data_IF_155503151999
#
_entry.id   IF_155503151999
#
_cell.length_a   1.000
_cell.length_b   1.000
_cell.length_c   1.000
_cell.angle_alpha   90.00
_cell.angle_beta   90.00
_cell.angle_gamma   90.00
#
_symmetry.space_group_name_H-M   'P 1'
#
loop_
_entity.id
_entity.type
_entity.pdbx_description
1 polymer ?
#
# COMPACT_ATOMS: atom_id res chain seq x y z
N UNK A 1 -7.88 -7.20 -22.22
CA UNK A 1 -7.70 -8.69 -22.07
C UNK A 1 -5.98 -8.16 -21.98
N UNK A 2 -4.92 -7.43 -23.01
CA UNK A 2 -3.71 -7.40 -22.80
C UNK A 2 -3.23 -6.79 -21.22
N UNK A 3 -3.69 -5.44 -21.01
CA UNK A 3 -3.43 -4.57 -19.85
C UNK A 3 -3.24 -5.85 -18.73
N UNK A 4 -4.78 -6.29 -18.39
CA UNK A 4 -3.89 -7.19 -17.37
C UNK A 4 -3.32 -8.24 -17.13
N UNK A 5 -2.90 -8.83 -18.45
CA UNK A 5 -2.06 -10.25 -18.40
C UNK A 5 -0.72 -9.12 -17.74
N UNK A 6 -0.24 -8.06 -18.14
CA UNK A 6 0.57 -7.02 -18.43
C UNK A 6 0.92 -6.75 -16.92
N UNK A 7 0.38 -6.53 -16.81
CA UNK A 7 0.19 -6.34 -15.18
C UNK A 7 0.44 -7.02 -14.19
N UNK A 8 -0.31 -8.28 -14.46
CA UNK A 8 0.60 -9.47 -13.89
C UNK A 8 1.49 -10.31 -13.86
N UNK A 9 1.92 -10.04 -14.73
CA UNK A 9 3.43 -10.10 -15.19
C UNK A 9 4.07 -8.86 -14.52
N UNK A 10 4.21 -7.86 -14.38
CA UNK A 10 4.61 -6.90 -14.08
C UNK A 10 5.02 -6.78 -12.07
N UNK A 11 3.65 -7.57 -11.83
CA UNK A 11 3.51 -8.03 -10.08
C UNK A 11 4.42 -9.16 -10.07
N UNK A 12 4.57 -10.10 -10.70
CA UNK A 12 5.19 -10.95 -10.72
C UNK A 12 6.84 -10.84 -10.61
N UNK A 13 7.43 -9.92 -11.74
CA UNK A 13 8.46 -9.81 -11.72
C UNK A 13 8.58 -8.63 -10.33
N UNK A 14 8.01 -8.00 -10.22
CA UNK A 14 8.47 -7.01 -8.96
C UNK A 14 8.02 -8.00 -7.42
N UNK A 15 7.57 -9.21 -7.21
CA UNK A 15 7.88 -10.35 -6.63
C UNK A 15 9.09 -10.90 -6.24
N UNK A 16 9.38 -11.60 -7.18
CA UNK A 16 10.74 -12.07 -7.57
C UNK A 16 11.93 -11.03 -6.82
N UNK A 17 12.13 -9.85 -7.92
CA UNK A 17 13.04 -8.57 -7.35
C UNK A 17 12.91 -8.20 -6.01
N UNK A 18 11.88 -8.31 -5.41
CA UNK A 18 11.29 -7.81 -3.74
C UNK A 18 12.32 -8.89 -3.14
N UNK A 19 11.85 -10.07 -3.24
CA UNK A 19 12.28 -11.16 -2.63
C UNK A 19 14.11 -11.33 -2.80
N UNK A 20 14.51 -11.85 -4.00
CA UNK A 20 16.31 -11.39 -4.14
C UNK A 20 16.93 -10.15 -2.98
N UNK A 21 16.03 -8.72 -2.98
CA UNK A 21 17.07 -7.56 -2.95
C UNK A 21 16.56 -7.90 -1.18
N UNK A 22 15.33 -7.98 -1.11
CA UNK A 22 15.03 -8.66 0.86
C UNK A 22 16.09 -9.42 1.42
N UNK A 23 16.62 -10.70 0.62
CA UNK A 23 17.33 -11.56 1.13
C UNK A 23 18.73 -11.06 0.90
N UNK A 24 19.05 -10.25 0.08
CA UNK A 24 20.41 -9.34 0.18
C UNK A 24 20.73 -8.37 1.30
N UNK A 25 19.74 -7.35 1.22
CA UNK A 25 19.24 -6.15 2.37
C UNK A 25 18.83 -6.19 3.38
N UNK A 26 18.10 -6.91 3.75
CA UNK A 26 17.05 -6.82 4.87
C UNK A 26 16.51 -8.39 5.36
N UNK A 27 17.29 -9.32 4.99
CA UNK A 27 17.30 -10.99 5.36
C UNK A 27 16.21 -11.17 7.26
N UNK A 28 16.43 -10.68 7.98
CA UNK A 28 15.27 -10.63 8.56
C UNK A 28 14.06 -10.24 8.62
N UNK A 29 13.89 -9.38 7.60
CA UNK A 29 12.45 -8.76 7.60
C UNK A 29 11.73 -9.86 6.22
N UNK A 30 12.30 -10.28 5.31
CA UNK A 30 12.05 -11.47 4.45
C UNK A 30 11.56 -13.03 5.62
N UNK A 31 12.64 -13.30 6.89
CA UNK A 31 11.73 -14.12 7.05
C UNK A 31 10.86 -13.86 8.16
N UNK A 32 10.41 -12.39 8.87
CA UNK A 32 9.03 -12.23 9.16
C UNK A 32 7.94 -12.42 8.17
N UNK A 33 8.03 -11.80 6.86
CA UNK A 33 7.33 -11.92 5.80
C UNK A 33 7.17 -13.53 5.96
N UNK A 34 7.89 -13.93 5.61
CA UNK A 34 7.96 -16.06 5.45
C UNK A 34 7.14 -16.37 6.69
N UNK A 35 6.76 -15.87 7.80
CA UNK A 35 6.61 -16.12 8.72
C UNK A 35 5.19 -15.73 8.77
N UNK A 36 4.36 -14.74 8.68
CA UNK A 36 3.36 -14.04 8.31
C UNK A 36 2.69 -15.81 8.17
N UNK A 37 1.68 -15.57 9.36
CA UNK A 37 -0.09 -16.36 8.97
C UNK A 37 -1.16 -15.57 8.41
N UNK A 38 -1.91 -16.53 8.18
CA UNK A 38 -3.14 -16.23 7.85
C UNK A 38 -4.39 -15.36 8.37
N UNK A 39 -4.66 -15.55 9.60
CA UNK A 39 -5.03 -15.03 10.81
C UNK A 39 -4.13 -14.05 10.80
N UNK A 40 -2.99 -12.94 10.15
CA UNK A 40 -2.60 -11.73 10.55
C UNK A 40 -2.96 -10.73 9.90
N UNK A 41 -3.69 -11.16 8.75
CA UNK A 41 -4.24 -10.22 7.77
C UNK A 41 -5.42 -10.47 7.41
N UNK A 42 -6.31 -9.65 7.55
CA UNK A 42 -7.82 -9.86 7.18
C UNK A 42 -8.01 -8.55 6.15
N UNK A 43 -9.14 -9.43 4.68
CA UNK A 43 -8.93 -8.78 3.72
C UNK A 43 -10.34 -8.06 3.59
N UNK A 44 -11.00 -7.43 3.82
CA UNK A 44 -12.83 -6.79 3.57
C UNK A 44 -12.48 -6.77 1.45
N UNK A 45 -13.08 -7.82 1.13
CA UNK A 45 -13.30 -7.50 -0.44
C UNK A 45 -13.73 -5.96 -1.10
N UNK A 46 -13.36 -5.31 -2.15
CA UNK A 46 -13.57 -3.86 -2.70
C UNK A 46 -14.29 -4.65 -4.63
N UNK A 47 -14.82 -3.70 -4.79
CA UNK A 47 -15.09 -3.53 -6.38
C UNK A 47 -13.89 -3.12 -7.50
N UNK A 48 -13.06 -1.89 -6.81
CA UNK A 48 -12.24 -1.20 -7.47
C UNK A 48 -10.44 -1.47 -6.85
N UNK A 49 -10.70 -2.04 -6.07
CA UNK A 49 -9.11 -2.41 -5.46
C UNK A 49 -8.99 -4.19 -5.14
N UNK A 50 -7.93 -4.51 -5.12
CA UNK A 50 -7.85 -5.79 -5.57
C UNK A 50 -6.44 -6.29 -4.82
N UNK A 51 -6.07 -5.83 -3.35
CA UNK A 51 -4.83 -5.89 -2.44
C UNK A 51 -4.30 -7.34 -2.38
N UNK A 52 -5.46 -8.10 -2.82
CA UNK A 52 -5.22 -9.87 -2.05
C UNK A 52 -4.34 -10.45 -3.31
N UNK A 53 -4.70 -9.63 -4.40
CA UNK A 53 -4.11 -10.53 -6.00
C UNK A 53 -2.43 -9.85 -5.83
N UNK A 54 -1.87 -8.78 -5.09
CA UNK A 54 -0.36 -8.51 -4.69
C UNK A 54 -0.03 -9.35 -3.59
N UNK A 55 -0.90 -9.96 -2.42
CA UNK A 55 -0.54 -10.87 -1.25
C UNK A 55 -0.22 -12.17 -1.93
N UNK A 56 -1.05 -12.43 -3.28
CA UNK A 56 -0.72 -14.09 -3.18
C UNK A 56 0.48 -14.12 -4.38
N UNK A 57 1.21 -12.67 -4.51
CA UNK A 57 2.02 -12.98 -5.93
C UNK A 57 3.62 -12.76 -4.49
N UNK A 58 3.90 -12.33 -3.72
CA UNK A 58 4.44 -12.43 -2.97
C UNK A 58 4.34 -13.18 -1.72
N UNK A 59 3.09 -14.40 -2.37
CA UNK A 59 2.84 -15.57 -0.72
C UNK A 59 2.94 -15.38 0.75
N UNK A 60 2.21 -14.43 0.74
CA UNK A 60 1.41 -13.88 2.05
C UNK A 60 0.07 -14.20 2.25
N UNK A 61 -0.26 -14.78 3.45
CA UNK A 61 -1.36 -15.34 3.71
C UNK A 61 -2.15 -14.79 4.27
N UNK A 62 -3.63 -14.34 3.82
CA UNK A 62 -4.68 -13.62 4.36
C UNK A 62 -6.28 -14.54 4.44
N UNK A 63 -6.82 -13.71 4.88
CA UNK A 63 -8.22 -14.29 5.70
C UNK A 63 -8.93 -13.04 4.20
N UNK A 64 -9.91 -13.76 3.56
CA UNK A 64 -10.81 -12.27 2.84
C UNK A 64 -12.34 -12.91 2.95
N UNK A 65 -12.64 -12.01 3.50
CA UNK A 65 -14.22 -11.86 3.45
C UNK A 65 -14.79 -10.79 2.91
N UNK A 66 -16.34 -10.62 2.99
CA UNK A 66 -17.16 -9.61 2.44
C UNK A 66 -17.18 -8.77 2.96
N UNK A 67 -18.06 -7.34 2.92
CA UNK A 67 -18.09 -6.29 3.58
C UNK A 67 -19.31 -6.61 4.70
N UNK A 68 -20.50 -7.54 4.24
CA UNK A 68 -21.34 -7.88 5.78
C UNK A 68 -20.68 -8.37 6.49
N UNK A 69 -19.61 -9.54 6.45
CA UNK A 69 -19.17 -10.95 7.55
C UNK A 69 -18.24 -9.73 8.40
N UNK A 70 -18.09 -8.32 7.88
CA UNK A 70 -17.25 -7.51 9.02
C UNK A 70 -17.69 -7.32 10.18
N UNK A 71 -19.25 -7.27 10.67
CA UNK A 71 -19.76 -6.99 11.67
C UNK A 71 -20.18 -8.47 12.46
N UNK A 72 -19.95 -9.60 11.91
CA UNK A 72 -20.04 -11.14 12.26
C UNK A 72 -18.44 -11.74 12.94
N UNK A 73 -16.95 -11.10 12.34
CA UNK A 73 -15.93 -11.84 12.46
C UNK A 73 -15.89 -11.30 13.93
N UNK A 74 -15.04 -11.49 14.88
CA UNK A 74 -13.72 -10.87 15.76
C UNK A 74 -12.32 -10.53 15.28
N UNK A 75 -12.53 -9.03 15.69
CA UNK A 75 -11.42 -8.67 14.95
C UNK A 75 -10.13 -8.88 16.69
N UNK A 76 -8.96 -9.18 16.27
CA UNK A 76 -8.07 -9.34 16.77
C UNK A 76 -7.21 -8.07 16.79
N UNK A 77 -6.93 -7.29 17.69
CA UNK A 77 -5.55 -6.34 17.78
C UNK A 77 -4.39 -6.38 17.04
N UNK A 78 -4.00 -7.39 17.41
CA UNK A 78 -2.80 -8.18 16.45
C UNK A 78 -2.38 -8.72 14.90
N UNK A 79 -4.02 -7.87 14.20
CA UNK A 79 -4.21 -7.98 12.58
C UNK A 79 -3.52 -6.68 11.52
N UNK A 80 -3.80 -6.85 10.77
CA UNK A 80 -4.03 -6.01 9.81
C UNK A 80 -5.79 -5.85 9.32
N UNK A 81 -6.17 -4.92 9.23
CA UNK A 81 -7.43 -5.23 8.54
C UNK A 81 -7.27 -4.25 7.24
N UNK A 82 -7.49 -4.55 6.33
CA UNK A 82 -7.48 -4.21 5.08
C UNK A 82 -9.22 -3.83 4.39
N UNK A 83 -9.15 -2.78 4.12
CA UNK A 83 -10.54 -2.68 3.32
C UNK A 83 -10.41 -2.12 2.30
N UNK A 84 -10.73 -2.91 1.03
CA UNK A 84 -10.46 -2.35 -0.34
C UNK A 84 -11.20 -1.43 -0.69
N UNK A 85 -11.19 -0.29 -1.86
CA UNK A 85 -12.22 0.41 -2.16
C UNK A 85 -13.02 -0.60 -2.71
N UNK A 86 -14.49 0.37 -2.63
CA UNK A 86 -15.23 1.29 -2.15
C UNK A 86 -15.38 1.47 -0.70
N UNK A 87 -14.96 0.28 0.24
CA UNK A 87 -15.32 0.48 1.75
C UNK A 87 -17.02 0.38 2.26
N UNK A 88 -17.82 -0.11 1.20
CA UNK A 88 -18.89 -0.14 1.87
C UNK A 88 -19.61 -1.41 2.61
N UNK A 89 -18.93 -1.08 4.05
CA UNK A 89 -19.01 -1.95 5.25
C UNK A 89 -20.09 -1.73 5.96
N UNK A 90 -21.03 -2.46 6.26
CA UNK A 90 -22.31 -1.95 6.88
C UNK A 90 -22.11 -1.36 7.98
N UNK A 91 -22.75 0.28 8.29
CA UNK A 91 -22.49 1.11 9.15
C UNK A 91 -22.57 0.30 10.97
N UNK A 92 -23.14 -0.63 11.07
CA UNK A 92 -22.92 -1.69 12.59
C UNK A 92 -21.84 -1.89 12.74
N UNK A 93 -20.78 -2.19 11.27
CA UNK A 93 -19.60 -3.00 11.80
C UNK A 93 -18.31 -1.36 11.85
N UNK A 94 -18.87 0.01 11.50
CA UNK A 94 -17.98 0.88 11.86
C UNK A 94 -17.44 1.11 13.29
N UNK A 95 -18.35 0.59 14.54
CA UNK A 95 -18.02 0.87 15.57
C UNK A 95 -16.66 -0.21 16.31
N UNK A 96 -16.89 -1.48 15.20
CA UNK A 96 -15.95 -2.65 15.95
C UNK A 96 -14.68 -2.21 15.55
N UNK A 97 -14.54 -1.47 13.74
CA UNK A 97 -13.42 -1.02 12.94
C UNK A 97 -13.07 -0.09 14.42
N UNK A 98 -13.87 0.73 14.84
CA UNK A 98 -13.14 2.18 15.13
C UNK A 98 -12.13 1.09 16.38
N UNK A 99 -12.59 0.79 17.08
CA UNK A 99 -12.53 -0.23 18.19
C UNK A 99 -11.35 -1.19 18.30
N UNK A 100 -11.31 -1.52 17.17
CA UNK A 100 -10.24 -2.94 16.49
C UNK A 100 -9.11 -2.02 16.35
N UNK A 101 -9.07 -0.69 15.74
CA UNK A 101 -8.38 0.21 15.80
C UNK A 101 -7.60 0.75 17.26
N UNK A 102 -8.34 1.20 18.06
CA UNK A 102 -8.26 1.71 19.54
C UNK A 102 -7.25 0.71 20.09
N UNK A 103 -7.97 -0.35 20.10
CA UNK A 103 -7.10 -1.42 20.52
C UNK A 103 -5.74 -1.82 20.14
N UNK A 104 -5.34 -1.16 18.74
CA UNK A 104 -3.80 -1.65 18.84
C UNK A 104 -3.82 -1.97 17.58
N UNK A 105 -4.89 -2.27 16.63
CA UNK A 105 -5.46 -3.13 15.49
C UNK A 105 -4.46 -1.89 13.99
N UNK A 106 -3.95 -2.19 13.15
CA UNK A 106 -4.05 -1.52 11.74
C UNK A 106 -5.04 -1.71 10.97
N UNK A 107 -5.38 -0.49 10.53
CA UNK A 107 -6.41 -0.28 9.41
C UNK A 107 -5.70 0.37 8.25
N UNK A 108 -5.90 -0.51 7.12
CA UNK A 108 -5.24 0.11 6.14
C UNK A 108 -6.77 -0.13 5.01
N UNK A 109 -6.75 1.25 4.54
CA UNK A 109 -8.19 1.61 3.42
C UNK A 109 -7.29 2.26 2.35
N UNK A 110 -8.33 2.31 1.02
CA UNK A 110 -8.10 2.78 -0.17
C UNK A 110 -9.07 3.31 -0.82
N UNK A 111 -9.02 4.45 -1.36
CA UNK A 111 -9.98 5.03 -2.07
C UNK A 111 -10.80 6.09 -1.29
N UNK A 112 -12.10 5.81 -2.12
CA UNK A 112 -13.45 6.26 -1.69
C UNK A 112 -13.97 5.42 -0.11
N UNK A 113 -13.44 4.77 0.43
CA UNK A 113 -12.72 4.15 1.93
C UNK A 113 -12.57 5.33 2.79
N UNK A 114 -12.30 6.41 2.23
CA UNK A 114 -11.83 8.08 2.74
C UNK A 114 -13.18 8.28 3.61
N UNK A 115 -14.13 8.36 2.69
CA UNK A 115 -15.32 9.01 2.95
C UNK A 115 -16.91 8.12 3.63
N UNK A 116 -16.64 6.42 3.46
CA UNK A 116 -17.09 5.57 3.95
C UNK A 116 -16.62 4.68 4.81
N UNK A 117 -15.57 4.91 5.39
CA UNK A 117 -15.34 4.97 6.63
C UNK A 117 -14.37 5.62 7.18
N UNK A 118 -13.45 6.28 7.09
CA UNK A 118 -12.68 7.42 7.63
C UNK A 118 -13.42 8.34 8.40
N UNK A 119 -13.97 8.91 7.30
CA UNK A 119 -15.00 10.20 8.07
C UNK A 119 -15.90 9.47 8.93
N UNK A 120 -16.31 8.56 8.84
CA UNK A 120 -17.72 8.48 9.49
C UNK A 120 -16.70 7.94 11.18
N UNK A 121 -16.00 7.15 11.02
CA UNK A 121 -15.09 6.97 12.24
C UNK A 121 -14.03 7.76 13.06
N UNK A 122 -13.59 8.40 12.22
CA UNK A 122 -12.62 9.73 12.82
C UNK A 122 -13.20 11.57 12.12
N UNK A 123 -14.13 12.27 12.15
CA UNK A 123 -14.83 12.74 11.52
C UNK A 123 -13.96 14.08 11.63
N UNK A 124 -13.04 14.25 12.53
CA UNK A 124 -12.37 15.77 13.06
C UNK A 124 -10.60 15.42 12.37
N UNK A 125 -10.66 14.39 11.64
CA UNK A 125 -8.98 14.17 11.32
C UNK A 125 -9.07 14.38 9.86
N UNK A 126 -9.61 13.95 9.32
CA UNK A 126 -9.56 13.82 7.53
C UNK A 126 -11.01 13.67 6.98
N UNK A 127 -11.54 14.23 5.61
CA UNK A 127 -12.51 14.27 4.85
C UNK A 127 -11.99 14.07 3.77
N UNK A 128 -12.61 13.79 2.77
CA UNK A 128 -13.31 13.81 1.35
C UNK A 128 -13.35 15.28 0.87
N UNK A 129 -12.19 16.28 -0.13
CA UNK A 129 -12.66 17.48 -0.21
C UNK A 129 -13.72 17.73 -0.89
N UNK A 130 -14.48 16.74 -1.32
CA UNK A 130 -15.50 16.80 -2.42
C UNK A 130 -15.57 17.20 -4.22
N UNK A 131 -14.41 17.05 -4.39
CA UNK A 131 -13.32 17.26 -5.67
C UNK A 131 -13.22 16.14 -5.98
N UNK A 132 -13.65 15.48 -6.85
CA UNK A 132 -13.11 13.86 -7.49
C UNK A 132 -11.89 14.18 -8.24
N UNK A 133 -11.13 13.07 -8.44
CA UNK A 133 -9.99 13.11 -9.93
C UNK A 133 -10.35 12.70 -11.24
N UNK A 134 -10.12 13.29 -11.91
CA UNK A 134 -10.43 12.56 -13.55
C UNK A 134 -9.53 11.20 -13.65
N UNK A 135 -9.35 10.57 -14.52
CA UNK A 135 -8.67 9.27 -14.93
C UNK A 135 -7.12 10.41 -15.15
N UNK A 136 -6.11 10.08 -14.38
CA UNK A 136 -5.00 10.62 -14.50
C UNK A 136 -4.05 9.94 -13.38
N UNK A 137 -2.79 10.59 -14.54
CA UNK A 137 -1.81 10.06 -13.71
C UNK A 137 -0.72 11.41 -13.07
N UNK A 138 -0.37 11.13 -11.77
CA UNK A 138 0.73 12.32 -10.95
C UNK A 138 1.71 11.79 -10.88
N UNK A 139 2.78 12.72 -10.62
CA UNK A 139 4.23 12.66 -9.83
C UNK A 139 3.91 12.69 -8.24
N UNK A 140 4.48 11.70 -7.83
CA UNK A 140 4.41 12.08 -6.29
C UNK A 140 5.70 12.09 -5.84
N UNK A 141 5.63 12.63 -4.59
CA UNK A 141 6.88 12.75 -3.91
C UNK A 141 6.87 12.27 -2.29
N UNK A 142 8.20 11.38 -1.82
CA UNK A 142 8.01 10.46 -0.24
C UNK A 142 8.44 12.04 0.31
N UNK A 143 7.47 11.98 1.75
CA UNK A 143 7.87 13.38 2.43
C UNK A 143 8.58 12.76 3.69
N UNK A 144 8.57 11.77 4.21
CA UNK A 144 8.60 10.75 5.17
C UNK A 144 9.60 9.99 4.91
N UNK A 145 10.81 10.13 4.60
CA UNK A 145 11.71 9.47 4.20
C UNK A 145 12.56 8.40 5.05
N UNK A 146 12.38 8.89 6.60
CA UNK A 146 12.55 7.86 7.46
C UNK A 146 11.64 6.67 8.18
N UNK A 147 10.26 7.08 7.52
CA UNK A 147 9.54 6.41 7.46
C UNK A 147 9.48 4.64 7.18
N UNK A 148 9.66 4.07 7.72
CA UNK A 148 9.50 2.54 7.74
C UNK A 148 8.55 1.58 6.57
N UNK A 149 7.53 2.21 6.52
CA UNK A 149 6.57 1.97 5.63
C UNK A 149 7.55 1.96 4.10
N UNK A 150 7.77 3.66 3.76
CA UNK A 150 8.73 3.75 2.47
C UNK A 150 9.65 2.92 2.35
N UNK A 151 10.75 2.59 3.07
CA UNK A 151 12.13 1.60 3.17
C UNK A 151 12.02 1.36 2.10
N UNK A 152 13.30 1.47 0.44
CA UNK A 152 13.74 1.16 -0.20
C UNK A 152 12.43 1.02 -1.62
N UNK A 153 11.32 2.58 -1.15
CA UNK A 153 10.47 2.31 -2.41
C UNK A 153 10.98 3.27 -3.42
N UNK A 154 11.50 4.49 -3.42
CA UNK A 154 12.35 5.13 -4.47
C UNK A 154 13.47 5.21 -3.83
N UNK A 155 14.33 5.68 -5.05
CA UNK A 155 15.72 6.11 -4.67
C UNK A 155 15.78 7.64 -4.61
N UNK A 156 16.94 8.35 -3.86
CA UNK A 156 16.93 9.90 -3.98
C UNK A 156 16.94 10.53 -5.11
N UNK A 157 15.71 11.32 -5.03
CA UNK A 157 15.57 12.39 -6.46
C UNK A 157 14.63 12.02 -7.25
N UNK A 158 13.88 10.46 -7.01
CA UNK A 158 12.20 10.14 -8.29
C UNK A 158 11.85 10.53 -7.99
N UNK A 159 10.94 11.60 -9.47
CA UNK A 159 9.35 11.75 -9.18
C UNK A 159 8.67 10.59 -9.56
N UNK A 160 8.73 9.25 -9.15
CA UNK A 160 7.40 8.03 -9.78
C UNK A 160 6.40 8.47 -10.18
N UNK A 161 5.57 7.98 -11.05
CA UNK A 161 4.10 8.05 -11.45
C UNK A 161 3.32 7.28 -11.05
N UNK A 162 2.36 7.93 -10.42
CA UNK A 162 0.74 7.14 -9.90
C UNK A 162 -0.61 7.00 -10.28
N UNK A 163 -1.10 6.16 -10.86
CA UNK A 163 -2.69 6.36 -11.61
C UNK A 163 -3.42 6.74 -10.21
N UNK A 164 -4.18 8.04 -10.35
CA UNK A 164 -5.45 7.90 -9.98
C UNK A 164 -6.38 7.97 -10.91
N UNK A 165 -7.40 7.00 -10.58
CA UNK A 165 -8.48 6.07 -10.98
C UNK A 165 -9.80 7.44 -10.95
N UNK A 166 -10.17 7.28 -13.06
CA UNK A 166 -11.26 8.16 -12.60
C UNK A 166 -12.25 8.18 -11.01
N UNK A 167 -12.62 9.79 -10.26
CA UNK A 167 -13.00 9.51 -9.24
C UNK A 167 -12.59 8.90 -7.62
N UNK A 168 -11.33 8.94 -8.07
CA UNK A 168 -10.29 8.87 -7.20
C UNK A 168 -10.93 10.23 -5.32
N UNK A 169 -10.44 9.86 -3.99
CA UNK A 169 -11.29 11.08 -3.06
C UNK A 169 -9.76 11.83 -2.87
N UNK A 170 -9.32 13.29 -3.00
CA UNK A 170 -8.45 13.87 -2.42
C UNK A 170 -8.54 14.20 -1.30
N UNK A 171 -7.44 13.97 -0.45
CA UNK A 171 -7.74 13.74 1.47
C UNK A 171 -7.09 15.04 1.98
N UNK A 172 -8.48 16.07 2.52
CA UNK A 172 -8.01 17.21 3.04
C UNK A 172 -7.77 16.77 4.59
N UNK A 173 -6.83 17.33 5.25
CA UNK A 173 -6.60 17.06 6.23
C UNK A 173 -6.74 18.54 7.63
N UNK A 174 -7.96 17.53 8.38
CA UNK A 174 -8.55 18.32 9.43
C UNK A 174 -7.59 18.51 10.86
N UNK A 175 -6.85 17.77 11.36
CA UNK A 175 -6.36 17.60 12.36
C UNK A 175 -4.56 17.56 12.00
N UNK A 176 -4.02 18.45 11.42
CA UNK A 176 -2.50 18.48 11.03
C UNK A 176 -1.40 18.14 12.10
N UNK A 177 -1.87 18.27 13.35
CA UNK A 177 -0.80 17.49 14.52
C UNK A 177 -1.08 16.25 14.64
N UNK A 178 -2.01 15.39 14.00
CA UNK A 178 -2.21 14.24 13.77
C UNK A 178 -1.82 13.36 13.14
N UNK A 179 -1.95 14.04 12.16
CA UNK A 179 -1.96 13.25 10.58
C UNK A 179 -0.42 13.56 10.16
N UNK A 180 0.17 12.49 9.89
CA UNK A 180 1.50 12.24 8.95
C UNK A 180 0.98 12.07 7.37
N UNK A 181 1.95 13.00 6.81
CA UNK A 181 1.57 12.85 5.35
C UNK A 181 3.00 11.83 4.78
N UNK A 182 2.63 10.84 4.38
CA UNK A 182 3.84 9.85 4.13
C UNK A 182 4.28 10.39 2.69
N UNK A 183 3.29 9.98 1.79
CA UNK A 183 3.72 10.41 0.17
C UNK A 183 3.18 11.84 -0.55
N UNK A 184 3.29 13.12 -1.09
CA UNK A 184 2.59 14.06 -1.60
C UNK A 184 2.64 14.25 -3.25
N UNK A 185 1.50 14.71 -3.75
CA UNK A 185 1.65 15.45 -5.26
C UNK A 185 1.63 16.42 -5.60
N UNK A 186 2.23 17.39 -5.64
CA UNK A 186 2.67 18.82 -5.94
C UNK A 186 1.24 19.04 -6.90
N UNK A 187 1.34 17.67 -8.01
CA UNK A 187 0.50 17.89 -9.34
C UNK A 187 -1.09 17.73 -9.08
N UNK A 188 -1.28 16.98 -7.97
CA UNK A 188 -2.62 16.24 -7.59
C UNK A 188 -3.31 17.56 -7.01
N UNK A 189 -2.27 18.18 -6.06
CA UNK A 189 -2.77 19.37 -5.21
C UNK A 189 -3.06 20.77 -6.23
N UNK A 190 -2.63 20.98 -7.44
CA UNK A 190 -2.89 21.97 -8.51
C UNK A 190 -3.86 21.90 -9.58
N UNK A 191 -4.22 20.44 -9.38
CA UNK A 191 -5.68 20.35 -10.13
C UNK A 191 -6.43 19.69 -9.50
N UNK A 192 -6.78 19.18 -8.41
CA UNK A 192 -7.94 18.62 -7.47
C UNK A 192 -7.78 19.38 -6.35
N UNK A 193 -6.82 20.26 -5.44
CA UNK A 193 -7.01 21.05 -4.35
C UNK A 193 -6.48 20.50 -3.45
N UNK A 194 -5.91 18.97 -3.39
CA UNK A 194 -5.42 18.71 -1.94
C UNK A 194 -3.91 18.05 -2.85
N UNK A 195 -2.89 17.72 -2.17
CA UNK A 195 -1.60 17.25 -1.87
C UNK A 195 -1.28 15.65 -1.66
N UNK A 196 -2.03 15.35 -0.33
CA UNK A 196 -2.00 13.87 0.23
C UNK A 196 -2.03 12.93 -0.44
N UNK A 197 -0.84 11.96 -0.69
CA UNK A 197 -1.53 10.59 -1.63
C UNK A 197 -1.74 9.65 -0.72
N UNK A 198 -0.78 9.71 0.26
CA UNK A 198 -0.61 8.41 1.14
C UNK A 198 -0.92 9.40 2.67
N UNK A 199 -1.42 9.16 3.85
CA UNK A 199 -1.66 9.50 4.82
C UNK A 199 -1.09 8.49 6.34
N UNK A 200 -0.55 8.81 7.42
CA UNK A 200 -0.85 8.06 8.14
C UNK A 200 -1.11 8.47 9.25
N UNK A 201 -1.70 7.64 10.54
CA UNK A 201 -1.94 8.40 12.35
C UNK A 201 -2.48 7.50 13.08
N UNK A 202 -1.77 7.88 14.18
CA UNK A 202 -2.20 7.20 15.27
C UNK A 202 -3.26 6.83 15.91
N UNK A 203 -4.26 6.23 16.84
CA UNK A 203 -5.30 6.17 17.71
C UNK A 203 -5.56 5.31 19.03
N UNK A 204 -5.76 5.55 19.62
CA UNK A 204 -6.09 4.38 21.13
C UNK A 204 -4.61 4.14 21.72
N UNK A 205 -4.75 2.88 21.92
CA UNK A 205 -3.09 2.83 22.55
C UNK A 205 -2.50 1.92 21.36
N UNK A 206 -2.00 2.62 20.61
CA UNK A 206 -0.90 2.40 19.43
C UNK A 206 -1.99 1.54 18.35
N UNK A 207 -2.45 2.10 17.66
CA UNK A 207 -3.64 1.84 16.83
C UNK A 207 -2.86 2.45 15.79
N UNK A 208 -2.54 2.00 14.33
CA UNK A 208 -2.13 2.40 13.47
C UNK A 208 -3.52 2.41 12.05
N UNK A 209 -3.60 3.61 11.64
CA UNK A 209 -4.31 4.16 10.44
C UNK A 209 -3.46 4.01 9.37
N UNK A 210 -3.98 4.00 8.29
CA UNK A 210 -2.89 4.06 7.10
C UNK A 210 -4.18 3.89 6.30
N UNK A 211 -3.85 5.46 4.84
CA UNK A 211 -5.02 5.67 3.93
C UNK A 211 -4.38 5.96 2.79
N UNK A 212 -5.14 5.55 1.57
CA UNK A 212 -4.36 5.97 0.17
C UNK A 212 -5.23 6.50 -0.56
N UNK A 213 -5.02 7.33 -1.43
CA UNK A 213 -6.06 7.97 -2.39
C UNK A 213 -5.94 7.25 -3.71
N UNK A 214 -5.05 6.40 -3.92
CA UNK A 214 -5.37 5.38 -5.16
C UNK A 214 -5.26 4.15 -4.99
N UNK A 215 -5.97 3.40 -6.09
CA UNK A 215 -5.89 1.89 -5.88
C UNK A 215 -4.64 1.18 -5.38
N UNK A 216 -4.40 0.62 -4.81
CA UNK A 216 -3.56 -0.52 -4.48
C UNK A 216 -2.52 -1.41 -5.68
N UNK A 217 -3.58 -1.85 -6.35
CA UNK A 217 -3.11 -3.09 -7.14
C UNK A 217 -3.50 -2.18 -8.69
N UNK A 218 -4.02 -1.51 -8.61
CA UNK A 218 -4.25 -0.29 -10.02
C UNK A 218 -3.58 0.52 -10.03
N UNK A 219 -2.04 -0.05 -10.64
CA UNK A 219 -1.51 1.20 -10.39
C UNK A 219 -1.01 1.16 -12.39
N UNK A 220 -1.20 2.30 -12.96
CA UNK A 220 -0.78 2.33 -13.97
C UNK A 220 0.38 3.15 -14.43
N UNK A 221 1.23 3.10 -15.41
CA UNK A 221 2.70 3.29 -15.77
C UNK A 221 2.48 4.48 -16.70
N UNK A 222 2.25 5.70 -16.33
CA UNK A 222 2.31 6.49 -17.41
C UNK A 222 3.98 7.13 -18.44
N UNK A 223 4.26 6.40 -18.96
CA UNK A 223 5.47 6.48 -19.97
C UNK A 223 6.05 8.12 -20.43
N UNK A 224 5.68 8.61 -19.69
CA UNK A 224 5.77 10.10 -19.30
C UNK A 224 7.54 11.27 -19.83
N UNK A 225 8.23 10.06 -19.26
CA UNK A 225 10.05 10.28 -19.42
C UNK A 225 10.80 9.02 -20.15
N UNK A 226 12.08 9.58 -21.16
CA UNK A 226 12.96 8.39 -21.72
C UNK A 226 13.11 7.34 -20.80
N UNK A 227 13.29 8.10 -19.46
CA UNK A 227 13.43 6.81 -18.65
C UNK A 227 12.04 5.69 -18.06
N UNK A 228 11.17 6.17 -17.92
CA UNK A 228 10.17 5.16 -18.42
C UNK A 228 10.12 3.94 -19.04
N UNK A 229 10.41 4.94 -20.26
CA UNK A 229 10.19 3.73 -21.49
C UNK A 229 11.53 2.56 -21.30
N UNK A 230 12.32 2.68 -20.87
CA UNK A 230 13.49 1.95 -20.80
C UNK A 230 13.13 0.32 -20.34
N UNK A 231 13.78 -0.40 -20.78
CA UNK A 231 13.27 -1.80 -20.45
C UNK A 231 13.09 -1.94 -19.07
N UNK A 232 12.22 -3.12 -18.66
CA UNK A 232 12.44 -3.25 -17.29
C UNK A 232 13.59 -4.42 -16.83
N UNK A 233 14.20 -5.24 -17.75
CA UNK A 233 15.70 -5.66 -17.78
C UNK A 233 16.98 -4.31 -17.35
N UNK A 234 16.63 -3.66 -18.60
CA UNK A 234 18.03 -2.72 -18.01
C UNK A 234 17.93 -1.90 -16.72
N UNK A 235 16.20 -1.53 -16.09
CA UNK A 235 16.21 -0.66 -14.96
C UNK A 235 16.47 -1.60 -13.56
N UNK A 236 16.12 -2.96 -13.65
CA UNK A 236 17.08 -4.08 -12.52
C UNK A 236 18.11 -3.70 -12.39
N UNK A 237 19.06 -3.79 -13.73
CA UNK A 237 20.85 -3.66 -13.85
C UNK A 237 21.12 -2.33 -13.44
N UNK A 238 20.46 -1.39 -14.18
CA UNK A 238 20.92 0.00 -13.86
C UNK A 238 21.03 0.67 -12.40
N UNK A 239 19.87 0.49 -12.08
CA UNK A 239 18.67 0.89 -10.79
C UNK A 239 19.05 0.35 -9.41
N UNK A 240 18.48 -1.33 -9.65
CA UNK A 240 18.41 -2.34 -8.20
C UNK A 240 20.01 -2.48 -8.37
N UNK A 241 20.32 -3.19 -8.76
CA UNK A 241 22.20 -3.33 -9.21
C UNK A 241 21.86 -4.53 -8.66
N UNK A 242 21.02 -5.47 -9.82
CA UNK A 242 21.29 -6.84 -10.12
C UNK A 242 22.20 -6.98 -10.98
N UNK A 243 22.95 -8.10 -10.73
CA UNK A 243 23.48 -8.87 -12.00
C UNK A 243 22.94 -9.48 -13.44
N UNK A 244 23.92 -9.93 -14.27
CA UNK A 244 22.77 -10.36 -15.40
C UNK A 244 22.16 -11.35 -15.74
N UNK A 245 23.37 -12.41 -14.49
CA UNK A 245 22.82 -13.90 -13.71
C UNK A 245 21.27 -13.61 -13.25
N UNK A 246 21.45 -12.68 -12.40
CA UNK A 246 20.10 -12.55 -11.56
C UNK A 246 19.10 -11.86 -12.86
N UNK A 247 19.73 -10.76 -13.50
CA UNK A 247 18.70 -10.94 -14.50
C UNK A 247 17.98 -11.27 -15.49
N UNK A 248 18.81 -12.54 -16.20
CA UNK A 248 18.28 -13.80 -17.03
C UNK A 248 17.66 -14.65 -16.32
N UNK A 249 17.86 -15.07 -14.69
CA UNK A 249 16.86 -15.78 -14.22
C UNK A 249 15.33 -15.10 -14.21
N UNK A 250 15.22 -14.21 -14.47
CA UNK A 250 13.76 -13.30 -14.17
C UNK A 250 13.59 -12.74 -15.80
N UNK A 251 13.57 -12.97 -16.79
CA UNK A 251 13.80 -12.70 -18.22
C UNK A 251 12.32 -12.98 -18.48
N UNK A 252 12.03 -13.85 -18.57
CA UNK A 252 10.09 -14.59 -18.80
C UNK A 252 9.73 -13.56 -18.29
N UNK A 253 9.51 -13.41 -17.12
CA UNK A 253 9.05 -12.04 -16.20
C UNK A 253 9.55 -10.68 -16.38
N UNK A 254 10.33 -10.11 -17.22
CA UNK A 254 10.71 -9.29 -17.44
C UNK A 254 10.70 -8.70 -18.80
N UNK A 255 10.32 -9.62 -19.69
CA UNK A 255 10.57 -9.72 -21.55
C UNK A 255 9.04 -8.48 -21.90
N UNK A 256 8.91 -7.20 -22.73
CA UNK A 256 7.92 -6.90 -22.75
C UNK A 256 7.51 -6.01 -21.74
N UNK A 257 7.94 -5.84 -20.65
CA UNK A 257 8.15 -4.90 -19.55
C UNK A 257 8.44 -3.15 -19.49
N UNK A 258 8.32 -2.65 -19.57
CA UNK A 258 9.28 -1.20 -19.42
C UNK A 258 9.73 -1.10 -17.89
N UNK A 259 10.36 -0.04 -17.61
CA UNK A 259 10.93 0.20 -16.25
C UNK A 259 9.67 0.74 -15.75
N UNK A 260 8.32 1.84 -16.19
CA UNK A 260 7.84 2.73 -15.46
C UNK A 260 6.68 1.57 -15.13
N UNK A 261 6.58 -0.16 -15.95
CA UNK A 261 5.56 -0.98 -15.31
C UNK A 261 5.50 -1.46 -14.26
N UNK A 262 7.34 -2.05 -14.26
CA UNK A 262 8.17 -2.68 -13.58
C UNK A 262 8.61 -1.97 -12.18
N UNK A 263 8.67 -0.56 -12.08
CA UNK A 263 8.65 0.08 -10.76
C UNK A 263 7.80 0.57 -10.24
N UNK A 264 6.31 0.66 -10.90
CA UNK A 264 5.03 0.49 -10.72
C UNK A 264 4.64 -0.02 -9.41
N UNK A 265 4.92 -1.42 -10.37
CA UNK A 265 4.35 -2.52 -9.45
C UNK A 265 5.41 -2.85 -8.18
N UNK A 266 6.56 -2.70 -8.35
CA UNK A 266 7.70 -2.84 -7.35
C UNK A 266 7.53 -1.91 -6.43
N UNK A 267 7.15 -0.72 -6.21
CA UNK A 267 7.07 0.47 -5.35
C UNK A 267 5.88 -0.21 -4.35
N UNK A 268 4.78 -0.90 -5.29
CA UNK A 268 3.57 -1.30 -4.51
C UNK A 268 3.92 -2.61 -3.54
N UNK A 269 4.57 -3.36 -4.29
CA UNK A 269 4.85 -5.03 -3.83
C UNK A 269 5.64 -4.57 -2.19
N UNK A 270 6.49 -3.23 -2.30
CA UNK A 270 7.54 -3.35 -1.35
C UNK A 270 7.11 -2.34 -0.06
N UNK A 271 6.29 -1.65 -1.10
CA UNK A 271 5.20 -1.03 0.39
C UNK A 271 4.56 -1.76 1.28
N UNK A 272 3.85 -2.89 0.99
CA UNK A 272 2.88 -3.59 1.78
C UNK A 272 3.56 -4.62 1.84
N UNK A 273 4.54 -5.26 1.79
CA UNK A 273 5.91 -6.13 2.41
C UNK A 273 6.33 -5.48 3.70
N UNK A 274 6.45 -3.43 3.47
CA UNK A 274 7.27 -3.33 4.44
C UNK A 274 5.93 -3.03 5.54
N UNK A 275 4.74 -2.27 5.06
CA UNK A 275 3.45 -2.39 6.27
C UNK A 275 3.31 -3.73 7.13
N UNK A 276 3.37 -4.85 6.57
CA UNK A 276 3.41 -5.98 6.88
C UNK A 276 4.38 -6.49 8.49
N UNK A 277 5.94 -5.91 7.91
CA UNK A 277 7.11 -6.45 8.34
C UNK A 277 6.58 -5.63 9.56
N UNK A 278 6.89 -3.79 9.60
CA UNK A 278 6.69 -3.29 10.15
C UNK A 278 5.45 -3.26 12.01
N UNK A 279 4.36 -3.81 10.73
CA UNK A 279 3.04 -4.45 11.98
C UNK A 279 3.95 -5.67 13.20
N UNK A 280 4.14 -6.43 12.20
CA UNK A 280 4.74 -7.69 13.54
C UNK A 280 5.97 -7.39 13.85
N UNK A 281 6.79 -6.91 13.47
CA UNK A 281 7.72 -6.17 14.59
C UNK A 281 6.99 -5.52 15.68
N UNK A 282 5.94 -4.53 15.35
CA UNK A 282 5.17 -3.84 16.71
C UNK A 282 4.61 -4.87 17.88
N UNK A 283 4.00 -5.61 17.08
CA UNK A 283 2.93 -6.48 17.60
C UNK A 283 3.95 -7.45 18.32
N UNK A 284 5.09 -7.50 17.94
CA UNK A 284 5.97 -8.59 18.99
C UNK A 284 6.85 -7.79 19.68
N UNK A 285 7.11 -6.66 19.44
CA UNK A 285 7.65 -5.83 21.08
C UNK A 285 6.28 -5.16 21.96
N UNK A 286 5.21 -5.46 21.39
CA UNK A 286 4.27 -5.24 22.69
C UNK A 286 3.72 -6.42 23.32
N UNK A 287 3.91 -7.67 22.82
CA UNK A 287 4.10 -8.77 23.32
C UNK A 287 5.24 -8.89 24.40
N UNK A 288 6.27 -8.79 24.00
CA UNK A 288 7.36 -8.73 25.08
C UNK A 288 7.15 -8.07 25.78
N UNK A 289 7.03 -6.71 26.02
CA UNK A 289 6.51 -5.82 27.36
C UNK A 289 5.50 -6.21 28.24
N UNK A 290 4.56 -7.00 27.30
CA UNK A 290 3.10 -7.47 28.62
C UNK A 290 3.93 -8.69 28.89
N UNK A 291 4.28 -9.46 28.67
CA UNK A 291 5.16 -10.66 29.77
C UNK A 291 6.21 -10.43 30.49
N UNK A 292 6.98 -9.37 30.45
CA UNK A 292 7.50 -8.42 31.59
C UNK A 292 6.57 -7.67 32.79
N UNK A 293 5.47 -7.56 32.53
CA UNK A 293 4.85 -7.16 33.32
C UNK A 293 3.82 -8.42 34.45
#
# INVERSE_FOLDING_TARGET
MGDFKKMEQAYKASSKILEKRMAKERPIDLEILKKVKDSSIVIVTGSYDRVETVLDMINVPYVLIQPEEVSQIELNPDQILIINCPGNVYDEALPKVKEFVKKGGFLFTTDWALQNILEKIFPKVVRYNQQPTGDDCVAVQVVDKSNKFLEGLFKADEEPIWWLESSSYPIEILDKKKVKVLVTSVEMEKKYGEAPIVITFEFGDGGTVLHMTSHYYLQRAELRTKRHKISAKEYIQSEMSFSDEEAEEMKDELDGLTLGEAESAYSTTQFISNVIVEQQKKIKKRKEKNKEK
#
